data_IF_600077806356
#
_entry.id   IF_600077806356
#
_cell.length_a   1.000
_cell.length_b   1.000
_cell.length_c   1.000
_cell.angle_alpha   90.00
_cell.angle_beta   90.00
_cell.angle_gamma   90.00
#
_symmetry.space_group_name_H-M   'P 1'
#
loop_
_entity.id
_entity.type
_entity.pdbx_description
1 polymer ?
#
# COMPACT_ATOMS: atom_id res chain seq x y z
N UNK A 1 16.54 5.91 -8.53
CA UNK A 1 15.86 5.24 -7.10
C UNK A 1 15.19 5.30 -6.59
N UNK A 2 14.12 5.17 -6.49
CA UNK A 2 12.41 5.07 -5.76
C UNK A 2 12.39 5.62 -4.39
N UNK A 3 13.33 4.86 -3.54
CA UNK A 3 13.44 5.27 -2.05
C UNK A 3 13.95 7.05 -1.96
N UNK A 4 15.07 7.12 -2.69
CA UNK A 4 14.89 8.98 -2.77
C UNK A 4 14.13 9.46 -3.52
N UNK A 5 12.96 9.19 -4.13
CA UNK A 5 11.65 9.71 -4.82
C UNK A 5 11.04 10.17 -3.89
N UNK A 6 10.99 8.95 -2.83
CA UNK A 6 10.07 8.83 -2.05
C UNK A 6 10.72 9.44 -0.81
N UNK A 7 11.47 10.11 -0.18
CA UNK A 7 12.36 10.90 0.90
C UNK A 7 11.49 11.61 1.42
N UNK A 8 10.92 13.12 0.70
CA UNK A 8 10.12 14.08 1.35
C UNK A 8 9.27 13.37 1.73
N UNK A 9 8.24 12.43 1.43
CA UNK A 9 7.11 11.57 2.22
C UNK A 9 7.75 11.26 3.77
N UNK A 10 8.91 10.45 3.64
CA UNK A 10 9.20 9.63 4.48
C UNK A 10 9.78 10.17 5.59
N UNK A 11 9.98 11.57 5.23
CA UNK A 11 10.80 12.67 6.36
C UNK A 11 9.31 13.06 6.91
N UNK A 12 8.48 13.33 6.72
CA UNK A 12 7.15 13.71 6.98
C UNK A 12 6.70 12.41 7.83
N UNK A 13 6.66 10.83 7.21
CA UNK A 13 6.09 9.59 8.09
C UNK A 13 7.36 9.96 9.49
N UNK A 14 8.15 10.49 9.27
CA UNK A 14 9.15 9.81 10.63
C UNK A 14 9.18 11.22 11.74
N UNK A 15 8.77 12.18 10.88
CA UNK A 15 8.31 13.25 12.18
C UNK A 15 6.99 13.07 12.98
N UNK A 16 5.82 12.60 12.33
CA UNK A 16 4.69 12.25 12.87
C UNK A 16 5.08 10.95 13.99
N UNK A 17 5.64 9.66 13.52
CA UNK A 17 6.13 8.93 14.46
C UNK A 17 7.22 9.53 15.66
N UNK A 18 7.80 10.45 15.58
CA UNK A 18 8.37 11.01 16.69
C UNK A 18 7.89 11.84 17.75
N UNK A 19 7.05 12.54 16.97
CA UNK A 19 5.69 13.50 17.68
C UNK A 19 4.50 13.21 18.23
N UNK A 20 3.91 11.83 17.33
CA UNK A 20 2.62 11.18 17.90
C UNK A 20 2.97 9.83 18.33
N UNK A 21 3.42 8.98 18.07
CA UNK A 21 4.00 7.63 18.20
C UNK A 21 2.97 6.85 16.94
N UNK A 22 2.89 7.69 15.80
CA UNK A 22 2.21 6.41 14.09
C UNK A 22 2.52 6.06 13.55
N UNK A 23 2.35 4.83 13.51
CA UNK A 23 3.69 3.61 13.13
C UNK A 23 4.08 4.27 11.60
N UNK A 24 5.10 3.97 10.93
CA UNK A 24 5.60 4.44 9.65
C UNK A 24 4.91 3.05 8.58
N UNK A 25 4.82 1.78 9.26
CA UNK A 25 4.38 0.73 8.75
C UNK A 25 2.98 0.37 9.51
N UNK A 26 1.90 -0.07 8.76
CA UNK A 26 0.94 0.15 9.63
C UNK A 26 0.06 -1.40 9.35
N UNK A 27 -0.29 -1.46 9.66
CA UNK A 27 -1.96 -3.16 9.63
C UNK A 27 -2.68 -2.15 9.08
N UNK A 28 -3.51 -2.65 8.20
CA UNK A 28 -4.97 -2.41 7.10
C UNK A 28 -6.01 -1.96 8.25
N UNK A 29 -6.50 -2.21 9.01
CA UNK A 29 -6.90 -1.51 10.50
C UNK A 29 -6.35 -0.02 11.11
N UNK A 30 -5.34 -0.27 10.81
CA UNK A 30 -5.25 1.39 11.70
C UNK A 30 -5.51 2.07 11.04
N UNK A 31 -5.44 2.41 9.51
CA UNK A 31 -6.15 3.05 8.80
C UNK A 31 -7.66 3.23 7.91
N UNK A 32 -8.06 1.81 8.63
CA UNK A 32 -9.26 1.47 8.02
C UNK A 32 -10.23 0.57 9.36
N UNK A 33 -10.42 1.31 9.99
CA UNK A 33 -10.90 0.17 11.12
C UNK A 33 -12.56 0.29 11.32
N UNK A 34 -13.15 0.84 10.32
CA UNK A 34 -14.73 0.27 10.26
C UNK A 34 -14.56 -0.90 9.12
N UNK A 35 -13.66 -0.95 8.16
CA UNK A 35 -13.67 -2.24 7.72
C UNK A 35 -13.13 -3.57 8.17
N UNK A 36 -14.32 -4.35 8.31
CA UNK A 36 -13.98 -5.74 8.89
C UNK A 36 -13.24 -6.23 8.76
N UNK A 37 -12.53 -6.34 7.01
CA UNK A 37 -11.67 -6.89 6.18
C UNK A 37 -10.01 -6.91 6.89
N UNK A 38 -9.91 -5.50 6.57
CA UNK A 38 -9.41 -4.98 7.18
C UNK A 38 -8.25 -5.05 8.38
N UNK A 39 -8.96 -6.37 9.51
CA UNK A 39 -8.16 -6.65 10.71
C UNK A 39 -8.39 -8.14 10.17
N UNK A 40 -8.82 -8.81 9.67
CA UNK A 40 -8.12 -10.02 8.71
C UNK A 40 -7.10 -10.18 8.10
N UNK A 41 -6.59 -9.14 7.35
CA UNK A 41 -5.35 -9.13 6.28
C UNK A 41 -3.87 -8.82 6.76
N UNK A 42 -3.54 -9.96 7.51
CA UNK A 42 -2.01 -10.12 7.74
C UNK A 42 -0.61 -10.32 6.68
N UNK A 43 -1.01 -10.01 5.80
CA UNK A 43 -0.06 -10.14 4.50
C UNK A 43 -0.02 -8.89 3.85
N UNK A 44 -0.39 -7.36 4.27
CA UNK A 44 -0.48 -6.21 3.49
C UNK A 44 -0.42 -5.46 4.32
N UNK A 45 0.35 -4.17 3.92
CA UNK A 45 0.37 -2.99 5.07
C UNK A 45 0.14 -1.67 4.09
N UNK A 46 -0.19 -0.74 4.90
CA UNK A 46 -0.07 0.63 4.74
C UNK A 46 1.22 1.23 4.95
N UNK A 47 1.86 2.03 3.78
CA UNK A 47 3.33 2.72 4.49
C UNK A 47 3.15 4.41 4.18
N UNK A 48 2.64 4.31 5.47
CA UNK A 48 2.27 5.78 5.73
C UNK A 48 0.56 5.84 5.23
N UNK A 49 -0.01 6.97 5.39
CA UNK A 49 -1.81 7.29 4.82
C UNK A 49 -1.97 6.70 4.02
N UNK A 50 -0.79 6.45 2.64
CA UNK A 50 -1.10 7.05 0.85
C UNK A 50 -0.71 6.12 0.08
N UNK A 51 0.32 5.38 0.98
CA UNK A 51 0.82 3.85 0.23
C UNK A 51 0.60 2.76 0.68
N UNK A 52 -0.17 1.37 -0.48
CA UNK A 52 -0.68 0.40 0.57
C UNK A 52 0.41 -0.66 -0.36
N UNK A 53 0.80 -1.71 0.49
CA UNK A 53 2.09 -2.59 -0.78
C UNK A 53 1.25 -4.15 0.01
N UNK A 54 2.05 -4.89 -1.29
CA UNK A 54 1.65 -6.34 -0.95
C UNK A 54 2.72 -6.80 -1.25
N UNK A 55 3.80 -7.41 -0.24
CA UNK A 55 4.96 -8.26 -0.38
C UNK A 55 4.57 -9.44 -0.68
N UNK A 56 5.79 -10.29 -2.07
CA UNK A 56 5.82 -11.22 -1.92
C UNK A 56 6.34 -12.49 -1.82
N UNK A 57 6.27 -13.24 -0.48
CA UNK A 57 6.58 -13.90 0.19
C UNK A 57 6.88 -15.23 -0.69
N UNK A 58 5.94 -15.67 -1.09
CA UNK A 58 5.91 -17.30 -1.61
C UNK A 58 6.94 -17.29 -2.78
N UNK A 59 7.94 -18.27 -2.76
CA UNK A 59 8.52 -18.97 -4.02
C UNK A 59 7.76 -18.68 -5.30
N UNK A 60 8.56 -18.45 -6.26
CA UNK A 60 8.39 -18.15 -7.51
C UNK A 60 6.26 -17.76 -7.84
N UNK A 61 5.79 -17.20 -7.15
CA UNK A 61 4.98 -16.45 -7.65
C UNK A 61 5.17 -15.36 -7.93
N UNK A 62 4.20 -15.16 -9.60
CA UNK A 62 4.32 -14.18 -10.48
C UNK A 62 2.54 -13.07 -10.23
N UNK A 63 1.83 -13.92 -10.30
CA UNK A 63 0.18 -13.07 -9.37
C UNK A 63 0.00 -13.28 -8.47
N UNK A 64 -0.38 -12.11 -7.47
CA UNK A 64 -0.96 -12.24 -5.98
C UNK A 64 -2.24 -11.99 -5.90
N UNK A 65 -3.05 -11.83 -5.06
CA UNK A 65 -4.38 -11.13 -4.55
C UNK A 65 -4.11 -10.16 -3.67
N UNK A 66 -4.45 -9.01 -3.63
CA UNK A 66 -4.63 -7.86 -3.26
C UNK A 66 -5.67 -7.29 -2.84
N UNK A 67 -6.06 -7.15 -1.08
CA UNK A 67 -7.36 -6.79 -0.71
C UNK A 67 -7.50 -4.95 -0.77
N UNK A 68 -8.09 -4.19 -1.64
CA UNK A 68 -7.90 -2.70 -1.90
C UNK A 68 -9.25 -2.36 -0.38
N UNK A 69 -8.47 -1.39 0.46
CA UNK A 69 -9.84 -1.60 1.62
C UNK A 69 -11.00 -0.27 1.31
N UNK A 70 -11.87 -0.27 1.66
CA UNK A 70 -12.93 0.47 1.48
C UNK A 70 -12.67 1.86 1.57
N UNK A 71 -13.93 2.63 1.21
CA UNK A 71 -14.08 3.85 1.45
C UNK A 71 -12.92 5.03 0.60
N UNK A 72 -11.84 4.59 0.15
CA UNK A 72 -10.84 4.95 -0.95
C UNK A 72 -10.95 4.65 -2.33
N UNK A 73 -10.35 5.18 -3.59
CA UNK A 73 -10.02 5.05 -4.54
C UNK A 73 -8.19 4.85 -4.64
N UNK A 74 -7.90 3.90 -5.15
CA UNK A 74 -7.15 2.57 -5.54
C UNK A 74 -6.09 3.12 -6.43
N UNK A 75 -5.07 3.39 -7.11
CA UNK A 75 -4.41 3.56 -8.12
C UNK A 75 -2.85 2.79 -7.88
N UNK A 76 -2.86 1.78 -9.14
CA UNK A 76 -2.11 0.75 -9.21
C UNK A 76 -1.11 1.41 -9.56
N UNK A 77 0.55 1.28 -8.87
CA UNK A 77 1.40 2.48 -8.80
C UNK A 77 2.10 1.81 -10.12
N UNK A 78 2.43 0.89 -10.84
CA UNK A 78 2.96 0.33 -11.84
C UNK A 78 1.58 0.80 -13.34
N UNK A 79 0.91 0.18 -13.39
CA UNK A 79 -0.28 0.37 -14.53
C UNK A 79 -0.68 1.94 -14.32
N UNK A 80 -0.91 2.70 -13.70
CA UNK A 80 -2.02 3.47 -13.09
C UNK A 80 -3.37 3.42 -13.58
N UNK A 81 -3.73 1.86 -13.14
CA UNK A 81 -4.97 1.45 -13.24
C UNK A 81 -6.09 1.52 -11.68
N UNK A 82 -6.87 2.28 -12.02
CA UNK A 82 -7.72 2.69 -10.60
C UNK A 82 -8.65 2.23 -10.15
N UNK A 83 -9.26 1.38 -9.05
CA UNK A 83 -9.79 0.90 -8.65
C UNK A 83 -10.87 1.14 -7.10
N UNK A 84 -12.09 1.04 -7.29
CA UNK A 84 -12.97 1.35 -6.07
C UNK A 84 -12.08 0.57 -4.92
N UNK A 85 -12.76 0.86 -3.84
CA UNK A 85 -11.89 -0.03 -2.82
C UNK A 85 -13.02 -1.04 -2.29
N UNK A 86 -12.74 -1.75 -1.08
CA UNK A 86 -13.96 -2.58 -0.79
C UNK A 86 -13.51 -3.96 -1.55
N UNK A 87 -12.37 -4.30 -2.18
CA UNK A 87 -12.38 -5.47 -3.04
C UNK A 87 -11.32 -5.94 -2.93
N UNK A 88 -11.13 -7.73 -3.23
CA UNK A 88 -9.71 -7.65 -3.98
C UNK A 88 -9.58 -8.17 -4.98
N UNK A 89 -8.18 -7.65 -5.64
CA UNK A 89 -8.00 -8.11 -7.00
C UNK A 89 -6.83 -8.47 -7.14
N UNK A 90 -6.81 -9.43 -8.52
CA UNK A 90 -5.65 -10.26 -8.79
C UNK A 90 -4.90 -9.70 -9.67
N UNK A 91 -3.35 -9.81 -9.59
CA UNK A 91 -2.30 -8.37 -9.87
C UNK A 91 -1.35 -9.15 -10.26
N UNK A 92 -0.44 -9.02 -11.23
CA UNK A 92 0.51 -9.06 -11.56
C UNK A 92 1.79 -8.48 -10.74
N UNK A 93 2.37 -10.20 -10.34
CA UNK A 93 3.83 -9.26 -9.30
C UNK A 93 5.06 -10.60 -9.48
N UNK A 94 5.41 -10.37 -10.62
CA UNK A 94 6.91 -10.55 -11.50
C UNK A 94 8.05 -10.32 -11.13
N UNK A 95 9.21 -11.03 -10.40
CA UNK A 95 10.29 -11.09 -9.99
C UNK A 95 11.35 -9.37 -9.30
N UNK A 96 10.68 -8.90 -10.50
CA UNK A 96 11.35 -7.07 -9.88
C UNK A 96 10.12 -6.34 -9.88
N UNK A 97 9.01 -6.84 -9.37
CA UNK A 97 7.57 -5.88 -8.78
C UNK A 97 6.97 -6.36 -8.27
N UNK A 98 6.99 -5.56 -6.48
CA UNK A 98 5.80 -6.03 -5.68
C UNK A 98 4.71 -5.27 -5.85
N UNK A 99 3.56 -5.95 -5.78
CA UNK A 99 2.07 -5.05 -5.89
C UNK A 99 2.35 -3.53 -4.92
N UNK A 100 2.13 -2.47 -5.35
CA UNK A 100 1.68 -0.75 -4.57
C UNK A 100 0.48 -0.50 -5.72
N UNK A 101 -0.09 0.16 -4.43
CA UNK A 101 -1.38 0.79 -4.85
C UNK A 101 -1.03 2.52 -3.77
N UNK A 102 -1.45 3.26 -4.41
CA UNK A 102 -1.75 4.84 -3.55
C UNK A 102 -3.12 5.10 -3.77
N UNK A 103 -3.10 6.38 -3.02
CA UNK A 103 -4.95 7.26 -2.55
C UNK A 103 -4.40 8.04 -2.45
N UNK A 104 -5.60 9.01 -1.99
CA UNK A 104 -5.56 10.13 -1.75
C UNK A 104 -4.80 11.49 -2.29
N UNK A 105 -4.45 11.19 -3.68
CA UNK A 105 -3.95 11.58 -4.87
C UNK A 105 -2.42 11.67 -4.81
N UNK A 106 -1.38 10.62 -3.89
CA UNK A 106 -0.23 10.94 -3.67
C UNK A 106 0.16 10.05 -4.95
N UNK A 107 0.95 10.80 -5.87
CA UNK A 107 1.04 10.25 -7.06
C UNK A 107 3.16 9.27 -7.01
N UNK A 108 2.60 8.19 -7.22
CA UNK A 108 4.18 7.65 -7.42
C UNK A 108 4.23 6.68 -8.58
N UNK A 109 4.94 6.81 -9.46
CA UNK A 109 5.00 6.25 -10.71
C UNK A 109 6.10 5.50 -10.28
N UNK A 110 6.40 3.43 -10.42
CA UNK A 110 7.20 2.93 -10.71
C UNK A 110 7.57 2.24 -11.87
N UNK A 111 7.38 2.79 -12.77
CA UNK A 111 7.67 2.62 -14.14
C UNK A 111 9.31 3.07 -14.22
#
# INVERSE_FOLDING_TARGET
NLREKMRPYIAELMKEAHEKGTPVMRPLFYDFPEDKECWNVEDEYMFGPDVLVKPITDEGCTQTRIYLPEGSEWTNAWTGEKYAGGQTVEVAAPIEQIPVFTRNGYELSLK
#
